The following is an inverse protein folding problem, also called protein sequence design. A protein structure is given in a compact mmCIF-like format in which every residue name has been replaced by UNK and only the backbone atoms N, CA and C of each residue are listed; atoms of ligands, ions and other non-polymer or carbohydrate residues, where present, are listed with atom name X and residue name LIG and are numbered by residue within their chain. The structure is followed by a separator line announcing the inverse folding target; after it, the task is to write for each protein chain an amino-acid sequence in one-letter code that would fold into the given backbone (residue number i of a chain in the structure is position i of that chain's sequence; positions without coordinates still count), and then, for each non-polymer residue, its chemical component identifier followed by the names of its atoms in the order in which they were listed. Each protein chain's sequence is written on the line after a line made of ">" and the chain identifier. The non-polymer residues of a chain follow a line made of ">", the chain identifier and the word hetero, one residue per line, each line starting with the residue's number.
data_IF_092285349768
#
_entry.id   IF_092285349768
#
_cell.length_a   1.000
_cell.length_b   1.000
_cell.length_c   1.000
_cell.angle_alpha   90.00
_cell.angle_beta   90.00
_cell.angle_gamma   90.00
#
_symmetry.space_group_name_H-M   'P 1'
#
loop_
_entity.id
_entity.type
_entity.pdbx_description
1 polymer ?
#
# COMPACT_ATOMS: atom_id res chain seq x y z
N UNK A 1 -7.49 -4.88 -0.66
CA UNK A 1 -6.92 -3.91 -1.70
C UNK A 1 -7.18 -3.41 -2.68
N UNK A 2 -7.48 -2.98 -3.37
CA UNK A 2 -8.01 -2.83 -4.82
C UNK A 2 -7.22 -1.71 -5.65
N UNK A 3 -6.29 -2.42 -6.73
CA UNK A 3 -5.35 -0.98 -7.62
C UNK A 3 -6.06 -0.88 -8.81
N UNK A 4 -6.69 0.46 -9.29
CA UNK A 4 -6.66 0.16 -10.73
C UNK A 4 -5.35 1.16 -11.56
N UNK A 5 -4.63 0.23 -12.45
CA UNK A 5 -3.94 0.70 -13.25
C UNK A 5 -4.30 0.69 -14.71
N UNK A 6 -3.92 2.01 -15.11
CA UNK A 6 -3.90 2.45 -16.57
C UNK A 6 -2.92 2.49 -17.55
N UNK A 7 -2.84 1.46 -18.30
CA UNK A 7 -1.97 1.33 -19.18
C UNK A 7 -1.72 1.54 -20.86
N UNK A 8 -2.74 2.86 -20.77
CA UNK A 8 -2.84 3.51 -22.93
C UNK A 8 -3.53 2.89 -23.33
N UNK A 9 -4.57 1.85 -22.92
CA UNK A 9 -5.03 0.46 -23.75
C UNK A 9 -6.53 0.26 -23.09
N UNK A 10 -5.89 0.43 -21.51
CA UNK A 10 -7.35 -0.05 -20.22
C UNK A 10 -7.09 0.09 -19.31
N UNK A 11 -8.16 -0.37 -18.81
CA UNK A 11 -8.07 -0.13 -17.38
C UNK A 11 -7.81 -1.73 -16.82
N UNK A 12 -6.97 -1.72 -15.77
CA UNK A 12 -6.58 -3.52 -15.08
C UNK A 12 -6.98 -3.12 -13.70
N UNK A 13 -7.69 -4.04 -12.68
CA UNK A 13 -8.21 -4.50 -11.58
C UNK A 13 -7.15 -5.06 -11.04
N UNK A 14 -5.97 -4.70 -10.10
CA UNK A 14 -5.34 -5.83 -9.40
C UNK A 14 -6.42 -5.96 -7.79
N UNK A 15 -6.57 -7.02 -7.01
CA UNK A 15 -7.39 -7.25 -5.53
C UNK A 15 -6.13 -8.12 -5.21
N UNK A 16 -5.89 -7.63 -3.78
CA UNK A 16 -5.30 -8.38 -2.61
C UNK A 16 -5.91 -8.35 -1.67
N UNK A 17 -6.45 -9.42 -1.06
CA UNK A 17 -6.62 -9.49 0.60
C UNK A 17 -5.41 -8.90 1.50
N UNK A 18 -5.27 -7.94 2.16
CA UNK A 18 -4.74 -7.70 3.37
C UNK A 18 -4.63 -8.37 4.47
N UNK A 19 -3.38 -8.29 5.03
CA UNK A 19 -2.73 -9.42 5.95
C UNK A 19 -3.96 -8.95 7.09
N UNK A 20 -3.97 -7.58 7.20
CA UNK A 20 -5.00 -7.11 8.50
C UNK A 20 -6.83 -7.20 8.13
N UNK A 21 -6.90 -7.95 6.85
CA UNK A 21 -8.22 -7.58 5.86
C UNK A 21 -9.21 -6.30 5.56
N UNK A 22 -8.11 -5.27 6.22
CA UNK A 22 -8.65 -4.09 5.60
C UNK A 22 -7.77 -2.91 5.45
N UNK A 23 -7.78 -2.24 4.61
CA UNK A 23 -7.13 -1.13 4.23
C UNK A 23 -7.19 0.26 5.14
N UNK A 24 -6.42 0.69 5.78
CA UNK A 24 -5.54 2.09 6.61
C UNK A 24 -5.31 2.62 5.81
N UNK A 25 -6.28 3.68 5.74
CA UNK A 25 -5.49 4.99 5.26
C UNK A 25 -4.30 5.92 6.25
N UNK A 26 -3.41 6.26 5.55
CA UNK A 26 -2.43 7.49 6.87
C UNK A 26 -3.54 8.00 6.88
N UNK A 27 -3.24 9.18 8.36
CA UNK A 27 -4.07 10.15 8.81
C UNK A 27 -3.50 11.68 7.89
N UNK A 28 -4.48 11.99 7.10
CA UNK A 28 -4.33 13.01 6.49
C UNK A 28 -5.38 13.43 5.03
N UNK A 29 -4.90 14.26 4.68
CA UNK A 29 -6.06 15.05 3.51
C UNK A 29 -6.41 14.35 2.47
N UNK A 30 -6.78 12.80 2.52
CA UNK A 30 -7.02 12.11 1.70
C UNK A 30 -6.06 11.20 0.01
N UNK A 31 -4.69 12.25 0.10
CA UNK A 31 -3.71 11.48 -0.58
C UNK A 31 -2.34 11.31 0.24
N UNK A 32 -1.73 10.76 0.05
CA UNK A 32 -0.52 10.55 0.66
C UNK A 32 0.92 9.94 -0.69
N UNK A 33 1.86 10.52 -0.35
CA UNK A 33 2.63 9.67 -1.04
C UNK A 33 3.47 8.65 -0.35
N UNK A 34 3.68 7.39 -0.80
CA UNK A 34 4.58 6.04 -0.55
C UNK A 34 6.07 6.49 -0.92
N UNK A 35 6.83 5.77 -0.52
CA UNK A 35 8.39 5.65 -0.23
C UNK A 35 7.93 4.64 -1.37
N UNK A 36 9.08 4.04 -2.25
CA UNK A 36 9.29 2.75 -3.03
C UNK A 36 9.01 1.49 -2.23
N UNK A 37 9.54 1.25 -0.93
CA UNK A 37 9.48 0.31 -0.08
C UNK A 37 8.21 -0.03 0.81
N UNK A 38 8.00 1.46 1.05
CA UNK A 38 6.19 1.23 1.74
C UNK A 38 5.46 0.72 0.52
N UNK A 39 5.44 1.35 -0.86
CA UNK A 39 4.51 0.44 -1.90
C UNK A 39 4.71 -0.94 -2.06
N UNK A 40 6.54 -1.52 -2.29
CA UNK A 40 6.43 -2.87 -2.42
C UNK A 40 5.74 -3.61 -1.01
N UNK A 41 5.57 -2.94 0.04
CA UNK A 41 5.43 -3.88 1.32
C UNK A 41 3.97 -4.01 1.22
N UNK A 42 3.20 -2.70 1.04
CA UNK A 42 1.76 -2.76 0.43
C UNK A 42 1.25 -3.36 -0.56
N UNK A 43 1.67 -3.86 -1.76
CA UNK A 43 1.74 -4.23 -2.67
C UNK A 43 1.82 -6.27 -2.10
N UNK A 44 2.61 -6.02 -1.43
CA UNK A 44 3.01 -7.82 -0.46
C UNK A 44 1.40 -7.50 0.80
N UNK A 45 1.02 -6.70 0.91
CA UNK A 45 0.47 -6.66 1.98
C UNK A 45 0.77 -6.83 3.34
N UNK A 46 1.70 -6.77 3.49
CA UNK A 46 2.36 -6.31 4.84
C UNK A 46 1.77 -4.85 6.01
N UNK A 47 2.05 -4.61 6.69
CA UNK A 47 1.50 -3.39 7.00
C UNK A 47 2.96 -2.63 6.96
N UNK A 48 2.20 -1.71 5.25
CA UNK A 48 3.74 -0.81 5.27
C UNK A 48 3.58 0.65 5.89
N UNK A 49 2.46 0.98 6.53
CA UNK A 49 2.30 1.96 7.50
C UNK A 49 3.71 2.15 8.69
N UNK A 50 4.05 0.85 8.94
CA UNK A 50 5.25 0.56 10.02
C UNK A 50 6.58 1.03 9.48
N UNK A 51 6.60 0.45 8.35
CA UNK A 51 8.14 1.03 7.54
C UNK A 51 8.46 2.13 7.90
N UNK A 52 9.48 2.02 8.38
CA UNK A 52 10.43 3.22 8.79
C UNK A 52 11.52 3.26 7.52
N UNK A 53 12.31 4.45 7.55
CA UNK A 53 13.14 4.48 6.26
C UNK A 53 14.71 3.32 6.31
N UNK A 54 14.79 2.62 7.21
CA UNK A 54 15.35 1.26 7.49
C UNK A 54 14.66 0.23 6.91
N UNK A 55 13.79 0.60 6.14
CA UNK A 55 13.27 -0.97 5.77
C UNK A 55 12.35 -1.88 7.02
N UNK A 56 12.71 -1.22 8.40
CA UNK A 56 12.40 -2.66 9.38
C UNK A 56 10.73 -1.96 9.59
N UNK A 57 9.47 -2.94 9.53
CA UNK A 57 8.44 -3.18 10.05
C UNK A 57 8.36 -2.86 12.06
N UNK A 58 8.18 -1.95 12.21
CA UNK A 58 7.90 -2.04 13.84
C UNK A 58 6.83 -1.97 14.15
N UNK A 59 6.66 -3.47 14.94
CA UNK A 59 5.39 -3.73 15.94
C UNK A 59 5.30 -2.66 16.88
N UNK A 60 4.00 -2.01 17.11
CA UNK A 60 3.76 -1.33 18.16
C UNK A 60 2.25 -1.97 18.83
#
# INVERSE_FOLDING_TARGET
>A
MKVLIHDGLGLWLACRRLNQGRFRWAEGNGSMTLTQAQFDALVLGLPWQQLGGDGVIRMI
#
